data_IF_461933709284
#
_entry.id   IF_461933709284
#
_cell.length_a   1.000
_cell.length_b   1.000
_cell.length_c   1.000
_cell.angle_alpha   90.00
_cell.angle_beta   90.00
_cell.angle_gamma   90.00
#
_symmetry.space_group_name_H-M   'P 1'
#
loop_
_entity.id
_entity.type
_entity.pdbx_description
1 polymer ?
#
# COMPACT_ATOMS: atom_id res chain seq x y z
N UNK A 1 -13.03 -8.07 10.12
CA UNK A 1 -12.31 -7.32 10.82
C UNK A 1 -13.03 -6.07 10.78
N UNK A 2 -13.48 -5.18 11.95
CA UNK A 2 -13.68 -4.28 12.12
C UNK A 2 -12.34 -2.81 12.90
N UNK A 3 -11.91 -2.38 12.21
CA UNK A 3 -11.19 -1.19 12.56
C UNK A 3 -11.50 -0.20 13.28
N UNK A 4 -11.26 0.28 14.98
CA UNK A 4 -11.97 1.05 15.55
C UNK A 4 -12.03 3.17 14.89
N UNK A 5 -12.87 3.51 14.90
CA UNK A 5 -12.76 4.60 14.04
C UNK A 5 -13.70 5.85 15.01
N UNK A 6 -13.27 7.13 14.83
CA UNK A 6 -13.95 8.05 15.27
C UNK A 6 -13.98 8.88 14.34
N UNK A 7 -15.12 10.33 14.13
CA UNK A 7 -16.09 10.73 13.37
C UNK A 7 -14.77 12.32 13.79
N UNK A 8 -14.14 12.88 12.63
CA UNK A 8 -13.19 14.04 12.65
C UNK A 8 -13.82 15.12 11.69
N UNK A 9 -13.59 16.29 11.56
CA UNK A 9 -14.29 17.38 10.69
C UNK A 9 -12.90 17.14 9.33
N UNK A 10 -13.16 17.15 8.31
CA UNK A 10 -11.61 17.08 7.26
C UNK A 10 -12.59 18.24 6.45
N UNK A 11 -11.43 18.92 5.51
CA UNK A 11 -11.40 19.54 4.53
C UNK A 11 -11.55 18.66 3.29
N UNK A 12 -12.83 18.65 2.55
CA UNK A 12 -13.03 17.86 1.53
C UNK A 12 -12.88 18.99 0.38
N UNK A 13 -12.10 18.46 -1.02
CA UNK A 13 -11.80 19.01 -1.91
C UNK A 13 -12.38 18.04 -3.03
N UNK A 14 -12.97 17.04 -2.88
CA UNK A 14 -13.28 16.06 -4.26
C UNK A 14 -14.60 16.54 -5.38
N UNK A 15 -15.62 18.00 -4.29
CA UNK A 15 -16.04 18.29 -5.41
C UNK A 15 -15.97 19.64 -5.83
N UNK A 16 -14.28 19.94 -5.91
CA UNK A 16 -13.90 21.01 -6.42
C UNK A 16 -13.45 22.38 -5.53
N UNK A 17 -15.41 22.57 -4.76
CA UNK A 17 -15.57 23.26 -3.42
C UNK A 17 -14.73 22.61 -2.15
N UNK A 18 -14.53 24.10 -1.53
CA UNK A 18 -13.79 23.57 -0.16
C UNK A 18 -15.27 23.58 0.65
N UNK A 19 -14.98 22.62 0.89
CA UNK A 19 -16.27 21.64 2.30
C UNK A 19 -16.02 21.39 3.47
N UNK A 20 -16.12 21.67 4.52
CA UNK A 20 -16.01 21.15 5.97
C UNK A 20 -16.87 20.19 6.44
N UNK A 21 -16.26 18.39 6.07
CA UNK A 21 -17.83 17.44 6.18
C UNK A 21 -17.08 16.39 7.12
N UNK A 22 -17.75 15.67 7.74
CA UNK A 22 -17.82 14.57 9.06
C UNK A 22 -17.28 13.07 8.21
N UNK A 23 -15.87 12.61 8.41
CA UNK A 23 -15.09 11.53 8.06
C UNK A 23 -15.08 10.45 9.21
N UNK A 24 -15.27 9.51 8.87
CA UNK A 24 -14.67 9.03 9.60
C UNK A 24 -13.48 8.00 9.62
N UNK A 25 -12.65 8.03 10.43
CA UNK A 25 -11.11 7.87 10.42
C UNK A 25 -10.46 6.99 11.27
N UNK A 26 -9.59 6.14 11.22
CA UNK A 26 -9.22 5.52 12.20
C UNK A 26 -8.67 6.07 13.67
N UNK A 27 -9.32 5.06 14.89
CA UNK A 27 -9.67 6.31 15.93
C UNK A 27 -7.80 6.39 16.87
N UNK A 28 -7.00 5.40 16.28
CA UNK A 28 -5.76 5.18 16.77
C UNK A 28 -4.80 5.46 14.94
N UNK A 29 -3.90 5.90 15.37
CA UNK A 29 -2.99 5.93 14.08
C UNK A 29 -2.66 5.12 14.63
N UNK A 30 -2.40 3.78 13.53
CA UNK A 30 -1.60 2.38 13.72
C UNK A 30 -0.57 2.50 13.16
N UNK A 31 0.86 2.55 13.91
CA UNK A 31 1.94 2.43 13.31
C UNK A 31 2.14 1.62 12.31
N UNK A 32 3.14 1.87 11.47
CA UNK A 32 3.17 0.83 10.01
C UNK A 32 4.10 -0.18 10.59
N UNK A 33 3.64 -1.10 10.06
CA UNK A 33 4.64 -2.59 10.58
C UNK A 33 5.83 -2.33 9.36
N UNK A 34 7.25 -2.19 10.33
CA UNK A 34 8.39 -2.63 9.21
C UNK A 34 8.60 -3.69 8.88
N UNK A 35 9.26 -3.79 8.03
CA UNK A 35 10.02 -5.34 7.27
C UNK A 35 10.04 -6.09 8.32
N UNK A 36 10.74 -5.57 9.85
CA UNK A 36 11.82 -6.39 10.93
C UNK A 36 10.89 -6.87 11.40
N UNK A 37 9.31 -6.20 11.93
CA UNK A 37 8.54 -6.40 12.61
C UNK A 37 7.91 -7.45 11.88
N UNK A 38 7.11 -7.32 10.59
CA UNK A 38 6.52 -8.13 9.76
C UNK A 38 7.07 -9.72 9.76
N UNK A 39 8.60 -9.65 9.50
CA UNK A 39 9.57 -10.88 9.50
C UNK A 39 9.10 -11.68 10.78
N UNK A 40 9.30 -10.97 11.94
CA UNK A 40 9.13 -11.42 13.20
C UNK A 40 7.56 -12.22 13.61
N UNK A 41 6.75 -11.34 12.90
CA UNK A 41 5.33 -12.18 13.13
C UNK A 41 5.37 -13.55 12.27
N UNK A 42 6.31 -12.98 11.12
CA UNK A 42 6.25 -14.44 9.88
C UNK A 42 6.89 -15.67 10.75
N UNK A 43 8.01 -15.53 11.27
CA UNK A 43 8.74 -17.10 12.00
C UNK A 43 7.64 -17.10 12.84
N UNK A 44 7.62 -16.53 13.99
CA UNK A 44 6.67 -17.19 14.73
C UNK A 44 5.37 -17.65 14.79
N UNK A 45 4.69 -17.40 13.44
CA UNK A 45 3.52 -17.58 12.69
C UNK A 45 4.19 -19.28 11.71
N UNK A 46 5.36 -19.00 11.27
CA UNK A 46 5.55 -20.56 10.19
C UNK A 46 7.14 -21.14 10.97
N UNK A 47 6.88 -22.20 10.10
CA UNK A 47 8.32 -23.46 10.42
C UNK A 47 9.21 -22.46 9.34
N UNK A 48 9.53 -21.05 9.34
CA UNK A 48 10.82 -20.80 8.92
C UNK A 48 11.49 -19.93 9.62
N UNK A 49 12.73 -20.26 9.55
CA UNK A 49 13.78 -18.84 10.06
C UNK A 49 13.80 -18.06 9.71
N UNK A 50 14.17 -16.89 10.59
CA UNK A 50 14.68 -15.63 9.89
C UNK A 50 14.85 -14.83 9.21
N UNK A 51 16.63 -15.77 8.42
CA UNK A 51 17.10 -15.29 7.42
C UNK A 51 16.86 -16.09 5.85
N UNK A 52 15.63 -17.00 6.24
CA UNK A 52 15.02 -17.53 5.31
C UNK A 52 13.58 -16.06 4.42
N UNK A 53 12.97 -16.28 5.80
CA UNK A 53 11.62 -14.59 5.51
C UNK A 53 12.28 -13.02 4.78
N UNK A 54 13.65 -12.90 5.62
CA UNK A 54 13.98 -11.61 4.87
C UNK A 54 14.23 -11.94 4.17
N UNK A 55 15.11 -12.96 3.48
CA UNK A 55 15.62 -13.30 2.00
C UNK A 55 14.36 -13.23 0.85
N UNK A 56 13.22 -14.01 1.07
CA UNK A 56 12.17 -13.78 0.46
C UNK A 56 11.54 -12.44 0.32
N UNK A 57 11.32 -11.87 1.49
CA UNK A 57 10.42 -10.80 1.64
C UNK A 57 11.61 -9.77 0.86
N UNK A 58 12.63 -9.90 0.73
CA UNK A 58 13.38 -9.04 -0.52
C UNK A 58 13.31 -9.33 -1.76
N UNK A 59 13.43 -10.70 -2.17
CA UNK A 59 13.68 -11.10 -3.51
C UNK A 59 12.09 -10.60 -4.02
N UNK A 60 11.20 -10.63 -3.03
CA UNK A 60 9.93 -10.66 -3.50
C UNK A 60 9.42 -9.37 -4.02
N UNK A 61 9.95 -8.34 -3.39
CA UNK A 61 10.04 -6.90 -3.26
C UNK A 61 10.41 -6.16 -4.60
N UNK A 62 12.15 -6.70 -5.04
CA UNK A 62 13.05 -6.31 -6.24
C UNK A 62 12.06 -7.32 -7.49
N UNK A 63 11.45 -8.53 -7.34
CA UNK A 63 10.96 -9.15 -8.59
C UNK A 63 9.74 -8.19 -8.81
N UNK A 64 8.69 -7.88 -8.38
CA UNK A 64 7.61 -7.01 -8.42
C UNK A 64 7.83 -5.80 -8.92
N UNK A 65 9.17 -4.93 -8.60
CA UNK A 65 9.88 -3.54 -8.90
C UNK A 65 10.50 -4.04 -10.64
N UNK A 66 11.29 -5.28 -10.76
CA UNK A 66 10.95 -5.52 -12.25
C UNK A 66 10.00 -5.85 -12.95
N UNK A 67 9.11 -6.12 -12.73
CA UNK A 67 8.37 -6.53 -13.22
C UNK A 67 6.81 -5.56 -13.73
N UNK A 68 7.07 -4.03 -12.19
CA UNK A 68 6.30 -3.49 -12.49
C UNK A 68 7.44 -1.92 -13.71
N UNK A 69 8.45 -1.79 -13.72
CA UNK A 69 9.32 -1.77 -14.45
C UNK A 69 9.24 -1.85 -15.78
N UNK A 70 9.01 -2.85 -16.30
CA UNK A 70 8.25 -3.14 -17.87
C UNK A 70 7.26 -2.98 -17.79
N UNK A 71 6.19 -2.19 -17.22
CA UNK A 71 4.73 -2.50 -17.75
C UNK A 71 3.63 -3.44 -16.98
N UNK A 72 4.11 -4.52 -16.44
CA UNK A 72 3.49 -5.96 -16.34
C UNK A 72 3.00 -5.20 -15.00
N UNK A 73 1.89 -5.84 -14.67
CA UNK A 73 1.07 -5.57 -13.56
C UNK A 73 1.14 -6.85 -12.69
N UNK A 74 1.55 -7.16 -11.75
CA UNK A 74 1.25 -7.94 -10.42
C UNK A 74 0.42 -8.51 -9.46
N UNK A 75 -0.15 -9.04 -10.02
CA UNK A 75 -1.74 -9.65 -8.56
C UNK A 75 -1.00 -10.49 -7.78
N UNK A 76 -1.15 -10.17 -6.30
CA UNK A 76 -0.98 -10.98 -5.08
C UNK A 76 -2.06 -11.45 -4.85
N UNK A 77 -2.87 -12.83 -5.17
CA UNK A 77 -3.99 -13.21 -4.65
C UNK A 77 -3.70 -13.31 -3.19
N UNK A 78 -5.46 -12.17 -2.62
CA UNK A 78 -5.70 -12.04 -1.48
C UNK A 78 -5.21 -10.73 -0.90
N UNK A 79 -4.29 -10.22 -1.85
CA UNK A 79 -3.96 -9.43 -1.22
C UNK A 79 -4.40 -7.93 -2.59
N UNK A 80 -4.68 -8.18 -3.53
CA UNK A 80 -4.44 -7.04 -4.59
C UNK A 80 -3.87 -6.90 -6.05
N UNK A 81 -3.58 -6.01 -6.96
CA UNK A 81 -2.97 -6.12 -8.15
C UNK A 81 -2.13 -4.70 -8.19
N UNK A 82 -1.25 -4.77 -8.10
CA UNK A 82 -0.01 -3.80 -8.56
C UNK A 82 0.17 -3.70 -9.80
N UNK A 83 -0.06 -2.20 -10.01
CA UNK A 83 0.12 -1.20 -11.42
C UNK A 83 0.95 0.08 -11.54
N UNK A 84 1.45 0.05 -12.68
CA UNK A 84 2.24 1.00 -12.81
C UNK A 84 1.66 2.04 -13.32
N UNK A 85 1.43 3.51 -12.17
CA UNK A 85 0.80 3.97 -13.20
C UNK A 85 1.72 5.35 -14.02
N UNK A 86 0.85 5.33 -15.20
CA UNK A 86 1.66 5.83 -16.20
C UNK A 86 1.21 7.23 -15.68
N UNK A 87 2.17 8.39 -15.93
CA UNK A 87 1.57 9.80 -15.49
C UNK A 87 2.75 10.24 -16.65
N UNK A 88 2.11 11.80 -16.93
CA UNK A 88 2.92 12.78 -18.18
C UNK A 88 2.12 13.93 -17.51
N UNK A 89 2.89 15.30 -17.97
CA UNK A 89 2.84 16.50 -18.14
C UNK A 89 1.46 16.08 -19.59
N UNK A 90 0.42 17.29 -18.86
CA UNK A 90 -0.76 17.46 -19.73
C UNK A 90 0.04 18.07 -21.01
N UNK A 91 -1.05 17.90 -22.33
CA UNK A 91 -0.09 18.16 -23.46
C UNK A 91 -1.56 19.22 -24.35
N UNK A 92 -1.07 20.09 -24.75
CA UNK A 92 -2.47 20.89 -25.76
C UNK A 92 -2.88 19.75 -27.01
N UNK A 93 -2.25 19.45 -27.46
CA UNK A 93 -2.19 18.24 -28.80
C UNK A 93 -1.54 16.93 -28.68
N UNK A 94 -2.29 15.88 -28.78
CA UNK A 94 -1.84 14.36 -28.76
C UNK A 94 -0.56 14.01 -29.57
N UNK A 95 -0.23 14.84 -30.29
CA UNK A 95 1.04 14.72 -30.87
C UNK A 95 2.97 15.38 -30.40
#
# INVERSE_FOLDING_TARGET
>A
MSVPYVVRKKVDLTSGERKELWYGVPGKILEPIRKKEFAEYLEKRSGFHRGQIDGILTEMVDAIHSLLSIGQAVTSEGLGTFHTALTSSGFESPE
#
